data_IF_327962259985
#
_entry.id   IF_327962259985
#
_cell.length_a   1.000
_cell.length_b   1.000
_cell.length_c   1.000
_cell.angle_alpha   90.00
_cell.angle_beta   90.00
_cell.angle_gamma   90.00
#
_symmetry.space_group_name_H-M   'P 1'
#
loop_
_entity.id
_entity.type
_entity.pdbx_description
1 polymer ?
#
# COMPACT_ATOMS: atom_id res chain seq x y z
N UNK A 1 52.74 -45.97 -42.02
CA UNK A 1 50.95 -45.35 -42.06
C UNK A 1 49.66 -45.46 -41.15
N UNK A 2 50.17 -46.83 -41.07
CA UNK A 2 48.27 -46.61 -40.54
C UNK A 2 48.43 -46.01 -38.75
N UNK A 3 49.55 -46.39 -38.45
CA UNK A 3 49.78 -45.98 -36.82
C UNK A 3 49.34 -44.57 -36.97
N UNK A 4 49.79 -43.58 -37.35
CA UNK A 4 49.40 -42.24 -37.86
C UNK A 4 47.61 -41.40 -38.04
N UNK A 5 47.31 -42.60 -38.75
CA UNK A 5 45.67 -42.14 -38.88
C UNK A 5 44.59 -42.72 -37.64
N UNK A 6 45.27 -43.59 -36.82
CA UNK A 6 44.61 -44.04 -35.54
C UNK A 6 45.10 -42.53 -34.62
N UNK A 7 45.97 -42.56 -34.33
CA UNK A 7 46.39 -41.69 -33.26
C UNK A 7 45.69 -40.52 -33.61
N UNK A 8 45.41 -40.06 -34.89
CA UNK A 8 44.91 -38.60 -35.18
C UNK A 8 43.27 -38.91 -35.27
N UNK A 9 42.93 -39.81 -35.19
CA UNK A 9 41.01 -39.95 -34.93
C UNK A 9 40.85 -40.44 -33.69
N UNK A 10 41.45 -40.82 -32.66
CA UNK A 10 41.69 -40.63 -31.22
C UNK A 10 41.48 -39.13 -30.91
N UNK A 11 42.43 -38.38 -31.28
CA UNK A 11 42.82 -36.96 -31.02
C UNK A 11 41.46 -36.40 -31.10
N UNK A 12 40.82 -35.94 -32.44
CA UNK A 12 39.32 -35.83 -33.43
C UNK A 12 37.93 -36.63 -31.94
N UNK A 13 38.56 -37.65 -32.10
CA UNK A 13 37.14 -38.38 -30.71
C UNK A 13 37.42 -37.28 -29.80
N UNK A 14 38.66 -37.31 -28.79
CA UNK A 14 38.57 -36.56 -27.52
C UNK A 14 38.25 -35.04 -27.65
N UNK A 15 38.67 -34.72 -28.66
CA UNK A 15 37.68 -33.02 -29.07
C UNK A 15 36.45 -32.73 -29.14
N UNK A 16 35.75 -33.87 -29.99
CA UNK A 16 34.80 -33.71 -30.00
C UNK A 16 34.20 -34.17 -28.71
N UNK A 17 34.31 -34.95 -27.81
CA UNK A 17 33.85 -35.44 -26.23
C UNK A 17 34.05 -34.57 -25.40
N UNK A 18 35.12 -33.31 -25.35
CA UNK A 18 35.25 -32.87 -24.90
C UNK A 18 34.64 -31.55 -25.00
N UNK A 19 34.04 -31.46 -26.61
CA UNK A 19 33.32 -30.05 -26.90
C UNK A 19 31.63 -30.61 -26.26
N UNK A 20 31.46 -31.49 -26.16
CA UNK A 20 29.94 -32.12 -25.83
C UNK A 20 29.67 -32.06 -24.24
N UNK A 21 30.79 -32.24 -23.75
CA UNK A 21 31.31 -32.44 -22.71
C UNK A 21 30.94 -30.74 -21.98
N UNK A 22 31.62 -30.10 -22.67
CA UNK A 22 31.52 -28.70 -22.29
C UNK A 22 30.22 -27.96 -22.58
N UNK A 23 29.46 -28.41 -23.67
CA UNK A 23 28.30 -28.07 -24.23
C UNK A 23 26.81 -28.04 -22.81
N UNK A 24 27.11 -29.85 -22.79
CA UNK A 24 26.33 -30.06 -21.56
C UNK A 24 26.15 -29.45 -20.07
N UNK A 25 27.56 -29.14 -19.95
CA UNK A 25 27.98 -28.11 -18.56
C UNK A 25 27.16 -27.20 -18.89
N UNK A 26 27.41 -26.46 -20.12
CA UNK A 26 27.04 -24.68 -20.27
C UNK A 26 25.63 -24.98 -20.27
N UNK A 27 24.75 -26.19 -21.25
CA UNK A 27 23.38 -25.90 -20.64
C UNK A 27 22.62 -26.50 -19.42
N UNK A 28 23.72 -26.68 -18.73
CA UNK A 28 23.35 -27.37 -16.89
C UNK A 28 23.15 -26.16 -16.41
N UNK A 29 24.67 -25.35 -16.81
CA UNK A 29 24.40 -23.93 -15.80
C UNK A 29 23.22 -22.88 -16.42
N UNK A 30 23.24 -23.14 -17.54
CA UNK A 30 21.97 -21.93 -18.03
C UNK A 30 20.57 -22.74 -17.34
N UNK A 31 20.10 -23.43 -17.39
CA UNK A 31 18.85 -24.48 -16.81
C UNK A 31 19.31 -23.92 -15.09
N UNK A 32 20.35 -24.26 -14.84
CA UNK A 32 20.38 -23.95 -13.04
C UNK A 32 19.67 -22.42 -12.78
N UNK A 33 20.82 -21.38 -13.47
CA UNK A 33 20.40 -20.11 -13.71
C UNK A 33 19.55 -19.91 -13.43
N UNK A 34 18.25 -20.38 -14.68
CA UNK A 34 16.89 -20.29 -15.39
C UNK A 34 15.77 -20.68 -14.21
N UNK A 35 15.90 -21.30 -13.14
CA UNK A 35 15.29 -22.41 -12.23
C UNK A 35 15.48 -21.67 -11.19
N UNK A 36 16.87 -20.54 -10.59
CA UNK A 36 16.99 -20.11 -9.68
C UNK A 36 16.55 -18.65 -9.47
N UNK A 37 16.09 -18.43 -10.00
CA UNK A 37 14.96 -17.23 -9.91
C UNK A 37 13.92 -17.79 -9.67
N UNK A 38 13.80 -18.43 -8.02
CA UNK A 38 12.93 -18.35 -7.84
C UNK A 38 11.82 -16.72 -7.44
N UNK A 39 10.45 -16.67 -8.31
CA UNK A 39 10.39 -15.66 -8.04
C UNK A 39 9.66 -15.67 -6.70
N UNK A 40 10.14 -15.05 -5.44
CA UNK A 40 10.11 -14.53 -4.34
C UNK A 40 8.74 -14.00 -4.98
N UNK A 41 7.56 -14.22 -4.86
CA UNK A 41 6.47 -13.61 -4.72
C UNK A 41 6.07 -11.96 -3.83
N UNK A 42 7.11 -10.92 -4.93
CA UNK A 42 7.29 -10.30 -3.75
C UNK A 42 6.00 -9.74 -3.18
N UNK A 43 5.96 -9.77 -1.51
CA UNK A 43 4.93 -9.17 -0.41
C UNK A 43 4.92 -7.87 -0.92
N UNK A 44 3.34 -7.48 -0.77
CA UNK A 44 3.13 -5.31 -1.31
C UNK A 44 2.55 -5.45 0.02
N UNK A 45 3.02 -4.32 0.64
CA UNK A 45 1.87 -3.77 2.11
C UNK A 45 1.46 -2.33 1.17
N UNK A 46 -0.02 -2.17 1.60
CA UNK A 46 -0.47 -1.10 1.45
C UNK A 46 -0.31 -0.30 2.45
N UNK A 47 0.63 0.71 2.99
CA UNK A 47 0.69 1.57 3.89
C UNK A 47 -0.69 2.63 3.96
N UNK A 48 -1.42 3.17 4.88
CA UNK A 48 -2.31 4.01 4.81
C UNK A 48 -2.20 5.12 5.90
N UNK A 49 -2.93 6.30 5.42
CA UNK A 49 -2.78 7.14 6.54
C UNK A 49 -4.53 8.06 6.92
N UNK A 50 -4.72 8.01 7.73
CA UNK A 50 -6.42 8.25 7.72
C UNK A 50 -5.94 10.09 8.53
N UNK A 51 -7.22 10.50 8.03
CA UNK A 51 -7.72 12.24 8.70
C UNK A 51 -6.57 13.29 7.92
N UNK A 52 -5.61 13.18 7.24
CA UNK A 52 -4.89 14.23 6.86
C UNK A 52 -5.72 15.41 5.88
N UNK A 53 -4.81 16.13 5.56
CA UNK A 53 -3.61 16.93 5.78
C UNK A 53 -3.79 17.08 7.10
N UNK A 54 -2.11 17.38 7.93
CA UNK A 54 -2.69 17.92 9.08
C UNK A 54 -1.05 18.51 9.04
N UNK A 55 -0.54 19.02 10.66
CA UNK A 55 0.80 19.45 10.64
C UNK A 55 1.80 18.10 10.38
N UNK A 56 1.56 17.10 10.59
CA UNK A 56 3.01 16.06 10.40
C UNK A 56 2.63 15.68 8.97
N UNK A 57 1.69 15.77 7.55
CA UNK A 57 1.46 15.38 6.83
C UNK A 57 2.84 15.92 5.82
N UNK A 58 4.13 16.94 6.48
CA UNK A 58 5.16 17.45 5.22
C UNK A 58 6.07 16.35 5.89
N UNK A 59 6.50 16.05 7.66
CA UNK A 59 7.47 15.34 7.78
C UNK A 59 7.25 13.78 7.24
N UNK A 60 5.87 13.24 7.41
CA UNK A 60 5.87 11.52 6.94
C UNK A 60 6.02 11.67 5.51
N UNK A 61 5.74 12.56 4.39
CA UNK A 61 6.14 12.89 3.26
C UNK A 61 7.57 12.70 3.04
N UNK A 62 8.67 13.32 4.12
CA UNK A 62 9.82 13.69 3.69
C UNK A 62 10.35 12.08 4.12
N UNK A 63 9.64 11.22 5.32
CA UNK A 63 10.44 9.91 5.86
C UNK A 63 10.32 8.97 4.71
N UNK A 64 8.58 9.42 3.78
CA UNK A 64 8.41 7.97 2.86
C UNK A 64 9.19 7.88 1.32
N UNK A 65 9.57 9.61 1.21
CA UNK A 65 10.76 10.02 0.03
C UNK A 65 11.91 8.82 0.50
N UNK A 66 12.26 9.25 1.60
CA UNK A 66 13.63 8.92 2.08
C UNK A 66 13.65 6.60 1.90
N UNK A 67 12.59 6.03 2.40
CA UNK A 67 12.51 4.86 2.08
C UNK A 67 11.42 4.17 0.91
N UNK A 68 11.94 5.38 -0.33
CA UNK A 68 10.91 4.64 -1.89
C UNK A 68 10.05 4.24 -1.33
N UNK A 69 9.09 5.07 -0.47
CA UNK A 69 7.60 3.92 -0.01
C UNK A 69 6.36 5.31 -0.56
N UNK A 70 5.35 4.02 -1.61
CA UNK A 70 4.12 4.83 -2.02
C UNK A 70 2.93 3.99 -1.48
N UNK A 71 1.99 5.15 -0.50
CA UNK A 71 1.35 4.93 0.02
C UNK A 71 -0.01 5.45 0.03
N UNK A 72 -1.14 5.31 0.52
CA UNK A 72 -2.44 5.86 0.33
C UNK A 72 -2.98 6.75 1.57
N UNK A 73 -3.16 8.18 1.14
CA UNK A 73 -4.03 9.09 2.17
C UNK A 73 -5.10 9.03 1.88
N UNK A 74 -6.01 8.82 3.09
CA UNK A 74 -7.29 9.29 2.86
C UNK A 74 -7.47 9.95 3.89
N UNK A 75 -8.03 11.37 2.79
CA UNK A 75 -7.98 13.05 3.30
C UNK A 75 -9.54 12.99 3.65
N UNK A 76 -9.79 14.14 4.60
CA UNK A 76 -10.80 14.90 5.15
C UNK A 76 -11.02 15.95 4.38
N UNK A 77 -12.35 16.30 3.35
CA UNK A 77 -12.63 17.48 2.96
C UNK A 77 -12.25 18.75 3.41
N UNK A 78 -12.98 18.71 4.39
CA UNK A 78 -12.58 20.07 5.15
C UNK A 78 -11.59 20.32 5.62
N UNK A 79 -10.54 19.44 5.46
CA UNK A 79 -9.06 19.83 5.78
C UNK A 79 -8.46 20.16 4.74
N UNK A 80 -8.97 19.84 3.45
CA UNK A 80 -8.38 20.13 2.37
C UNK A 80 -8.76 21.76 1.65
N UNK A 81 -7.59 22.39 2.00
CA UNK A 81 -7.87 24.09 2.36
C UNK A 81 -6.48 24.66 1.41
N UNK A 82 -6.87 25.73 1.04
CA UNK A 82 -5.88 26.39 0.61
C UNK A 82 -4.29 26.60 1.14
N UNK A 83 -4.49 27.02 2.36
CA UNK A 83 -3.25 26.78 3.64
C UNK A 83 -2.17 25.13 3.07
N UNK A 84 -3.20 24.13 3.12
CA UNK A 84 -2.77 22.57 2.77
C UNK A 84 -2.43 22.30 1.10
N UNK A 85 -2.79 23.30 0.34
CA UNK A 85 -2.38 23.38 -1.15
C UNK A 85 -1.26 22.42 -1.67
N UNK A 86 -0.35 23.03 -1.31
CA UNK A 86 1.39 22.24 -1.23
C UNK A 86 0.88 20.70 -0.94
N UNK A 87 1.15 20.74 -0.04
CA UNK A 87 1.16 19.23 0.52
C UNK A 87 0.02 18.42 -0.06
N UNK A 88 -0.95 18.50 -0.66
CA UNK A 88 -2.08 17.89 -1.38
C UNK A 88 -1.41 17.59 -2.66
N UNK A 89 -0.61 18.47 -3.33
CA UNK A 89 0.10 18.77 -4.60
C UNK A 89 1.27 17.79 -4.41
N UNK A 90 2.42 17.56 -3.11
CA UNK A 90 3.01 17.17 -3.23
C UNK A 90 3.00 15.83 -2.71
N UNK A 91 1.62 15.20 -2.27
CA UNK A 91 1.34 13.53 -2.12
C UNK A 91 1.06 12.86 -3.61
N UNK A 92 0.24 13.87 -4.63
CA UNK A 92 0.34 13.46 -6.09
C UNK A 92 1.80 12.85 -6.88
N UNK A 93 2.06 14.48 -6.82
CA UNK A 93 3.78 14.61 -7.24
C UNK A 93 4.64 13.45 -6.55
N UNK A 94 4.31 13.14 -5.65
CA UNK A 94 5.51 12.40 -4.97
C UNK A 94 5.08 11.05 -5.55
N UNK A 95 3.55 10.59 -6.01
CA UNK A 95 3.43 9.42 -6.51
C UNK A 95 2.51 8.49 -5.49
N UNK A 96 1.86 9.25 -4.29
CA UNK A 96 0.89 8.75 -3.25
C UNK A 96 -0.06 8.96 -3.82
N UNK A 97 -1.01 8.03 -3.52
CA UNK A 97 -2.41 7.92 -3.58
C UNK A 97 -3.24 8.73 -2.70
N UNK A 98 -4.19 9.64 -3.04
CA UNK A 98 -5.39 9.87 -2.36
C UNK A 98 -6.64 9.63 -2.61
N UNK A 99 -7.28 9.23 -1.20
CA UNK A 99 -8.50 8.53 -1.05
C UNK A 99 -9.42 9.65 -0.68
N UNK A 100 -10.68 9.22 -0.28
CA UNK A 100 -11.90 9.87 0.28
C UNK A 100 -12.30 9.51 1.77
N UNK A 101 -12.13 10.36 2.45
CA UNK A 101 -12.43 10.22 3.94
C UNK A 101 -13.44 10.66 4.74
N UNK A 102 -14.93 11.22 4.30
CA UNK A 102 -16.12 12.56 4.25
C UNK A 102 -15.39 13.53 4.42
N UNK A 103 -16.15 14.27 3.90
CA UNK A 103 -16.22 15.60 3.54
C UNK A 103 -16.08 16.21 5.13
N UNK A 104 -16.77 16.03 5.94
CA UNK A 104 -17.08 16.64 6.68
C UNK A 104 -16.12 15.48 8.36
N UNK A 105 -16.26 14.12 8.22
CA UNK A 105 -15.89 13.40 9.43
C UNK A 105 -16.33 13.56 10.57
N UNK A 106 -17.76 14.02 10.55
CA UNK A 106 -18.80 14.21 11.72
C UNK A 106 -19.64 12.69 11.86
N UNK A 107 -19.31 11.71 12.95
CA UNK A 107 -19.84 10.31 12.66
C UNK A 107 -21.62 10.74 12.76
N UNK A 108 -22.08 11.61 14.00
CA UNK A 108 -23.50 11.68 14.08
C UNK A 108 -23.97 12.81 12.74
N UNK A 109 -23.75 13.26 11.77
CA UNK A 109 -24.05 13.95 10.84
C UNK A 109 -23.70 12.71 9.58
N UNK A 110 -22.48 11.97 9.50
CA UNK A 110 -22.29 10.84 8.11
C UNK A 110 -23.50 10.31 7.91
N UNK A 111 -23.51 9.33 9.32
CA UNK A 111 -24.36 8.67 9.38
C UNK A 111 -25.71 8.93 10.13
N UNK A 112 -26.43 9.62 9.91
CA UNK A 112 -28.11 9.62 10.15
C UNK A 112 -29.19 8.86 9.18
N UNK A 113 -28.15 8.80 7.79
CA UNK A 113 -28.64 8.10 6.56
C UNK A 113 -27.96 7.93 5.51
N UNK A 114 -28.24 6.66 4.94
CA UNK A 114 -27.22 6.33 3.47
C UNK A 114 -27.20 7.80 2.82
N UNK A 115 -28.80 7.92 2.23
CA UNK A 115 -28.08 9.33 1.25
C UNK A 115 -27.30 10.36 1.93
N UNK A 116 -27.14 10.59 2.86
CA UNK A 116 -26.53 12.34 3.97
C UNK A 116 -25.21 10.90 3.55
N UNK A 117 -24.93 10.07 3.72
CA UNK A 117 -23.34 9.26 3.61
C UNK A 117 -22.76 9.56 2.27
N UNK A 118 -23.41 9.28 1.25
CA UNK A 118 -23.50 9.11 -0.04
C UNK A 118 -22.96 10.64 -0.08
N UNK A 119 -24.21 11.57 -0.08
CA UNK A 119 -24.11 13.36 -0.78
C UNK A 119 -22.45 13.35 0.11
N UNK A 120 -22.42 13.35 0.80
CA UNK A 120 -20.36 14.19 1.77
C UNK A 120 -19.50 13.53 1.06
N UNK A 121 -19.46 12.01 0.97
CA UNK A 121 -18.41 11.54 -0.39
C UNK A 121 -18.22 12.19 -1.54
N UNK A 122 -19.62 12.31 -2.04
CA UNK A 122 -19.79 12.79 -3.49
C UNK A 122 -18.82 14.31 -3.48
N UNK A 123 -19.59 15.46 -2.34
CA UNK A 123 -18.83 16.65 -2.48
C UNK A 123 -17.31 16.69 -2.22
N UNK A 124 -16.84 15.73 -1.10
CA UNK A 124 -15.85 15.34 -1.46
C UNK A 124 -14.45 15.43 -2.72
N UNK A 125 -15.42 14.49 -3.46
CA UNK A 125 -15.20 13.77 -4.92
C UNK A 125 -14.76 15.03 -5.66
N UNK A 126 -15.85 15.85 -5.87
CA UNK A 126 -16.12 17.14 -6.49
C UNK A 126 -15.33 18.14 -6.35
N UNK A 127 -14.73 18.57 -4.71
CA UNK A 127 -13.81 19.36 -4.39
C UNK A 127 -12.64 18.54 -4.80
N UNK A 128 -12.05 17.33 -4.92
CA UNK A 128 -10.91 17.19 -5.51
C UNK A 128 -10.93 16.99 -7.08
N UNK A 129 -11.49 16.79 -7.39
CA UNK A 129 -11.81 16.70 -8.55
C UNK A 129 -11.59 18.14 -9.26
N UNK A 130 -12.98 19.28 -9.09
CA UNK A 130 -12.44 20.52 -9.83
C UNK A 130 -11.06 21.68 -8.90
N UNK A 131 -11.00 21.40 -8.22
CA UNK A 131 -9.58 22.08 -7.51
C UNK A 131 -8.30 21.52 -7.31
N UNK A 132 -8.07 20.25 -7.56
CA UNK A 132 -6.68 19.56 -8.12
C UNK A 132 -6.46 18.34 -8.88
N UNK A 133 -8.02 18.34 -9.71
CA UNK A 133 -7.73 17.81 -10.87
C UNK A 133 -8.05 16.22 -10.39
N UNK A 134 -8.13 15.72 -9.37
CA UNK A 134 -8.05 14.53 -8.86
C UNK A 134 -8.78 13.82 -8.89
N UNK A 135 -9.07 12.75 -9.78
CA UNK A 135 -10.52 11.73 -9.73
C UNK A 135 -10.09 10.37 -9.37
N UNK A 136 -10.26 10.27 -8.17
CA UNK A 136 -10.01 9.14 -6.94
C UNK A 136 -11.54 9.06 -7.16
N UNK A 137 -11.51 7.53 -6.50
CA UNK A 137 -12.96 6.71 -6.69
C UNK A 137 -12.50 5.68 -5.14
N UNK A 138 -11.46 5.99 -4.51
CA UNK A 138 -11.33 5.32 -3.38
C UNK A 138 -11.43 5.42 -2.38
N UNK A 139 -12.27 4.78 -1.36
CA UNK A 139 -12.24 5.39 0.06
C UNK A 139 -12.54 4.56 1.31
N UNK A 140 -12.58 5.43 2.06
CA UNK A 140 -12.48 4.34 3.89
C UNK A 140 -13.71 5.31 4.54
N UNK A 141 -14.69 4.80 5.20
CA UNK A 141 -15.26 5.04 5.85
C UNK A 141 -14.76 5.36 7.38
N UNK A 142 -15.00 6.67 7.99
CA UNK A 142 -14.57 7.12 9.27
C UNK A 142 -15.26 6.06 10.42
N UNK A 143 -13.91 5.34 11.22
CA UNK A 143 -14.25 4.32 11.36
C UNK A 143 -14.49 2.90 11.21
N UNK A 144 -14.64 2.87 9.89
CA UNK A 144 -14.19 1.83 9.25
C UNK A 144 -15.58 1.26 8.59
N UNK A 145 -15.86 0.21 8.00
CA UNK A 145 -17.47 -0.43 7.87
C UNK A 145 -18.16 -0.82 8.92
N UNK A 146 -17.36 -1.17 9.79
CA UNK A 146 -18.22 -1.88 10.89
C UNK A 146 -18.41 -1.19 11.85
N UNK A 147 -18.38 0.30 11.47
CA UNK A 147 -18.73 1.58 12.60
C UNK A 147 -20.29 1.03 12.90
N UNK A 148 -20.10 1.43 14.36
CA UNK A 148 -21.57 1.36 15.17
C UNK A 148 -22.66 2.40 14.52
N UNK A 149 -21.91 3.65 14.09
CA UNK A 149 -23.03 4.63 14.08
C UNK A 149 -23.94 4.38 12.74
N UNK A 150 -23.80 3.21 11.95
CA UNK A 150 -24.18 2.60 11.30
C UNK A 150 -25.88 1.72 11.03
N UNK A 151 -25.58 1.59 12.67
CA UNK A 151 -26.76 1.18 12.90
C UNK A 151 -27.47 0.19 12.49
N UNK A 152 -27.03 -1.01 12.22
CA UNK A 152 -26.97 -2.04 11.39
C UNK A 152 -27.55 -1.73 9.88
N UNK A 153 -27.01 -0.88 9.16
CA UNK A 153 -27.40 -0.69 8.09
C UNK A 153 -26.40 -0.49 7.12
N UNK A 154 -25.13 -1.10 7.77
CA UNK A 154 -23.82 -1.54 7.45
C UNK A 154 -23.89 -1.62 5.69
N UNK A 155 -24.22 -2.58 5.26
CA UNK A 155 -24.77 -3.45 3.73
C UNK A 155 -25.32 -2.06 3.07
N UNK A 156 -26.30 -1.28 3.54
CA UNK A 156 -26.93 -0.15 2.81
C UNK A 156 -25.80 0.88 2.14
N UNK A 157 -25.14 1.15 3.37
CA UNK A 157 -24.23 1.90 3.16
C UNK A 157 -23.04 2.03 2.05
N UNK A 158 -22.98 0.58 2.25
CA UNK A 158 -21.91 -0.07 1.45
C UNK A 158 -22.20 -0.06 -0.56
N UNK A 159 -23.63 -0.56 -0.49
CA UNK A 159 -24.00 -0.64 -1.58
C UNK A 159 -24.33 0.51 -2.73
N UNK A 160 -24.61 1.81 -1.94
CA UNK A 160 -24.88 2.63 -1.85
C UNK A 160 -23.64 3.35 -3.03
N UNK A 161 -21.90 3.39 -2.03
CA UNK A 161 -21.22 3.62 -2.27
C UNK A 161 -20.74 2.45 -3.04
N UNK A 162 -21.12 1.97 -3.90
CA UNK A 162 -20.29 1.04 -4.61
C UNK A 162 -21.59 1.24 -6.22
N UNK A 163 -22.90 1.78 -5.70
CA UNK A 163 -23.43 1.80 -7.02
C UNK A 163 -23.17 3.72 -7.85
N UNK A 164 -22.49 4.37 -7.42
CA UNK A 164 -21.87 5.76 -6.90
C UNK A 164 -19.87 5.33 -7.91
N UNK A 165 -19.51 4.08 -7.85
CA UNK A 165 -18.86 3.49 -8.34
C UNK A 165 -17.34 3.29 -7.67
N UNK A 166 -17.93 4.12 -5.84
CA UNK A 166 -16.75 4.03 -5.04
C UNK A 166 -16.37 2.76 -4.78
N UNK A 167 -14.71 2.34 -4.55
CA UNK A 167 -14.17 1.74 -3.93
C UNK A 167 -13.79 1.12 -2.29
N UNK A 168 -13.81 0.60 -1.69
CA UNK A 168 -14.36 1.28 -0.12
C UNK A 168 -13.11 0.14 0.50
N UNK A 169 -12.00 0.71 0.79
CA UNK A 169 -11.30 0.00 1.81
C UNK A 169 -11.18 0.19 3.30
N UNK A 170 -11.16 -1.18 4.46
CA UNK A 170 -10.80 -1.15 5.86
C UNK A 170 -9.63 -1.25 5.54
N UNK A 171 -9.29 -2.30 6.98
CA UNK A 171 -7.63 -2.21 7.24
C UNK A 171 -7.50 -3.91 7.42
N UNK A 172 -6.24 -4.13 7.80
CA UNK A 172 -5.81 -5.90 8.13
C UNK A 172 -5.37 -5.24 9.63
N UNK A 173 -4.52 -4.47 9.76
CA UNK A 173 -3.60 -4.22 10.83
C UNK A 173 -3.54 -2.57 11.23
N UNK A 174 -3.72 -2.21 12.15
CA UNK A 174 -3.99 -0.79 12.96
C UNK A 174 -2.85 -0.48 13.68
N UNK A 175 -2.66 0.38 13.40
CA UNK A 175 -1.27 0.72 14.93
C UNK A 175 -2.15 1.30 16.02
N UNK A 176 -3.14 1.88 16.12
CA UNK A 176 -3.86 1.86 17.19
C UNK A 176 -3.36 3.35 17.90
N UNK A 177 -3.14 4.44 16.42
CA UNK A 177 -2.14 5.46 17.20
C UNK A 177 -2.91 6.60 16.70
N UNK A 178 -4.41 6.68 17.04
CA UNK A 178 -5.37 7.85 16.66
C UNK A 178 -5.90 8.17 18.26
N UNK A 179 -5.61 7.15 18.90
CA UNK A 179 -6.54 7.38 20.27
C UNK A 179 -5.48 7.16 21.48
N UNK A 180 -6.23 8.08 22.27
CA UNK A 180 -5.56 7.97 23.73
C UNK A 180 -4.29 8.10 23.72
N UNK A 181 -2.73 8.01 24.25
CA UNK A 181 -1.68 8.72 24.14
C UNK A 181 -0.55 7.69 23.68
N UNK A 182 -0.71 7.24 22.52
CA UNK A 182 0.05 5.60 21.95
C UNK A 182 1.82 6.15 22.08
N UNK A 183 2.45 5.07 22.56
CA UNK A 183 3.74 5.13 22.48
C UNK A 183 4.57 4.55 21.14
N UNK A 184 5.35 5.24 20.68
CA UNK A 184 6.35 4.64 19.36
C UNK A 184 5.95 3.35 19.29
N UNK A 185 6.77 2.64 20.46
CA UNK A 185 6.63 0.88 20.69
C UNK A 185 5.54 0.73 20.67
N UNK A 186 4.50 1.07 21.32
CA UNK A 186 2.90 0.52 21.14
C UNK A 186 2.48 0.74 19.89
N UNK A 187 2.50 1.39 18.74
CA UNK A 187 2.27 1.34 17.34
C UNK A 187 2.96 0.63 16.63
N UNK A 188 4.03 0.15 16.90
CA UNK A 188 5.29 -1.27 16.48
C UNK A 188 4.62 -2.34 16.79
N UNK A 189 4.21 -2.57 18.02
CA UNK A 189 3.48 -3.86 18.39
C UNK A 189 2.51 -3.98 18.21
N UNK A 190 1.64 -3.09 17.94
CA UNK A 190 -0.04 -3.51 17.55
C UNK A 190 0.25 -3.92 15.76
N UNK A 191 1.38 -2.83 15.21
CA UNK A 191 1.55 -3.75 13.81
C UNK A 191 1.85 -5.16 13.63
N UNK A 192 3.58 -4.76 14.11
CA UNK A 192 3.97 -6.50 13.85
C UNK A 192 3.39 -7.82 14.47
N UNK A 193 2.65 -7.60 15.84
CA UNK A 193 2.09 -8.38 16.22
C UNK A 193 0.88 -9.28 15.10
N UNK A 194 0.86 -8.12 14.72
CA UNK A 194 -0.81 -8.64 14.03
C UNK A 194 -0.40 -8.77 12.34
N UNK A 195 0.62 -8.63 11.71
CA UNK A 195 1.36 -8.68 10.31
C UNK A 195 1.11 -9.86 10.09
N UNK A 196 1.68 -11.02 10.88
CA UNK A 196 1.92 -12.33 10.25
C UNK A 196 0.84 -13.40 9.84
N UNK A 197 0.82 -13.72 8.65
CA UNK A 197 0.46 -14.39 7.53
C UNK A 197 -0.45 -13.57 6.46
N UNK A 198 -0.07 -12.11 6.69
CA UNK A 198 -0.74 -11.19 5.08
C UNK A 198 0.67 -11.01 4.48
N UNK A 199 0.31 -11.56 3.00
CA UNK A 199 1.11 -11.27 1.95
C UNK A 199 0.67 -9.53 1.20
N UNK A 200 -0.27 -9.04 1.42
CA UNK A 200 -0.59 -7.88 1.25
C UNK A 200 -1.39 -7.25 2.34
N UNK A 201 -0.76 -6.85 3.40
CA UNK A 201 -1.64 -6.60 4.09
C UNK A 201 -2.44 -4.51 3.93
N UNK A 202 -2.90 -4.63 4.73
CA UNK A 202 -3.37 -2.58 4.83
C UNK A 202 -3.80 -2.89 6.02
N UNK A 203 -2.20 -1.62 6.26
CA UNK A 203 -1.83 -1.22 7.55
C UNK A 203 -2.45 0.40 7.75
N UNK A 204 -3.29 0.66 8.58
CA UNK A 204 -3.81 1.70 9.36
C UNK A 204 -2.48 2.60 10.04
N UNK A 205 -2.68 3.42 9.60
CA UNK A 205 -1.91 4.85 10.19
C UNK A 205 -2.89 6.33 10.43
N UNK A 206 -2.56 7.26 11.44
CA UNK A 206 -3.60 8.41 10.73
C UNK A 206 -2.30 9.46 10.74
N UNK A 207 -2.71 10.54 10.24
CA UNK A 207 -1.99 11.82 9.98
C UNK A 207 -3.11 13.13 10.10
N UNK A 208 -2.69 12.89 12.04
CA UNK A 208 -3.34 14.09 12.69
C UNK A 208 -2.34 14.55 13.58
N UNK A 209 -2.84 16.59 14.21
CA UNK A 209 -1.89 17.10 14.17
C UNK A 209 -1.28 16.41 16.07
N UNK A 210 -2.05 15.33 16.25
CA UNK A 210 -1.25 15.12 17.90
C UNK A 210 -0.70 13.65 17.47
N UNK A 211 -0.84 13.10 16.33
CA UNK A 211 0.11 12.04 16.01
C UNK A 211 1.84 11.80 15.78
N UNK A 212 2.72 12.46 16.87
CA UNK A 212 3.95 12.89 16.48
C UNK A 212 4.41 11.69 16.74
N UNK A 213 4.10 10.77 17.44
CA UNK A 213 4.19 9.12 17.81
C UNK A 213 4.43 8.23 16.62
N UNK A 214 3.41 8.46 15.78
CA UNK A 214 3.59 8.19 14.42
C UNK A 214 4.63 8.05 14.00
N UNK A 215 4.73 9.73 13.66
CA UNK A 215 5.79 10.24 12.74
C UNK A 215 6.99 9.63 13.40
N UNK A 216 7.08 9.44 14.65
CA UNK A 216 8.53 8.95 15.42
C UNK A 216 8.86 7.30 14.94
N UNK A 217 7.59 6.76 14.68
CA UNK A 217 7.57 5.54 14.52
C UNK A 217 7.65 4.90 13.09
N UNK A 218 7.42 5.67 12.26
CA UNK A 218 7.48 5.77 10.76
C UNK A 218 8.79 5.07 10.07
N UNK A 219 10.06 5.96 10.53
CA UNK A 219 11.46 4.80 10.37
C UNK A 219 11.49 3.38 10.36
N UNK A 220 11.42 3.09 11.63
CA UNK A 220 11.37 2.01 11.44
C UNK A 220 10.15 0.36 11.21
N UNK A 221 9.25 1.23 11.19
CA UNK A 221 7.80 0.44 10.53
C UNK A 221 8.39 0.07 8.80
N UNK A 222 8.73 1.35 8.38
CA UNK A 222 9.30 1.50 7.17
C UNK A 222 10.09 0.20 6.90
N UNK A 223 11.30 0.46 7.56
CA UNK A 223 12.86 -0.55 7.55
C UNK A 223 12.29 -2.15 7.97
N UNK A 224 11.69 -2.33 8.99
CA UNK A 224 11.49 -3.59 9.14
C UNK A 224 10.43 -4.16 8.37
N UNK A 225 9.16 -3.51 7.62
CA UNK A 225 8.40 -4.20 6.36
C UNK A 225 9.35 -4.32 5.05
N UNK A 226 10.23 -3.35 4.65
CA UNK A 226 11.02 -3.98 3.81
C UNK A 226 12.38 -4.85 3.98
N UNK A 227 12.86 -5.06 5.31
CA UNK A 227 13.76 -6.04 5.51
C UNK A 227 12.32 -7.16 5.46
N UNK A 228 11.41 -7.19 6.06
CA UNK A 228 10.57 -8.71 6.00
C UNK A 228 9.88 -9.11 4.71
N UNK A 229 10.56 -7.69 3.78
CA UNK A 229 10.43 -8.17 1.92
C UNK A 229 8.82 -7.47 1.19
N UNK A 230 8.51 -7.05 2.26
CA UNK A 230 7.81 -5.62 1.85
C UNK A 230 8.08 -4.80 0.47
N UNK A 231 7.47 -4.66 -0.57
CA UNK A 231 7.16 -3.80 -1.52
C UNK A 231 6.22 -2.81 -0.95
N UNK A 232 5.95 -1.59 -1.32
CA UNK A 232 4.86 -1.01 -0.64
C UNK A 232 4.12 -0.32 -1.76
N UNK A 233 2.95 -0.43 -1.92
CA UNK A 233 2.11 0.16 -3.21
C UNK A 233 0.53 1.02 -2.90
N UNK A 234 0.27 1.61 -3.41
CA UNK A 234 -1.07 2.44 -3.58
C UNK A 234 -2.19 1.72 -3.63
N UNK A 235 -3.15 1.91 -3.09
CA UNK A 235 -4.31 1.34 -2.92
C UNK A 235 -5.16 1.24 -4.39
N UNK A 236 -4.90 2.39 -5.47
CA UNK A 236 -5.30 2.80 -6.43
C UNK A 236 -4.86 1.81 -7.31
N UNK A 237 -6.18 1.12 -8.12
CA UNK A 237 -6.13 -0.28 -8.70
C UNK A 237 -6.94 -1.48 -8.17
N UNK A 238 -6.22 -1.21 -6.58
CA UNK A 238 -6.44 -2.86 -5.61
C UNK A 238 -7.95 -2.90 -5.58
N UNK A 239 -7.99 -4.56 -5.37
CA UNK A 239 -9.50 -4.66 -5.60
C UNK A 239 -10.04 -4.40 -3.87
N UNK A 240 -11.34 -4.07 -3.78
CA UNK A 240 -12.25 -3.54 -2.67
C UNK A 240 -11.37 -4.47 -1.71
N UNK A 241 -11.39 -4.30 -0.24
CA UNK A 241 -11.57 -4.75 1.05
C UNK A 241 -12.28 -4.44 1.92
N UNK A 242 -13.43 -4.56 1.97
CA UNK A 242 -14.44 -4.37 3.31
C UNK A 242 -14.81 -5.30 4.47
N UNK A 243 -14.36 -5.38 5.36
CA UNK A 243 -14.62 -6.62 6.49
C UNK A 243 -15.87 -7.28 6.08
N UNK A 244 -16.02 -8.85 6.53
CA UNK A 244 -16.89 -9.85 5.53
C UNK A 244 -17.72 -9.92 7.21
#
# INVERSE_FOLDING_TARGET
MKSKQYILIELIMATILLALCISICNKRVDVVESNSIDSVQKKVCYLTFDDGPSKNSEEILDILAEYDAKVTFFLIGSEIREENREIIERIVKEGHAIGLHSNVHRFEKLYTGVEVCVEDFEAQYELLKEDYGIDTKIFRFPGGSACSYMNGQRQAYIDAMREKGFVGFDWHVSGEDSYGNPTVWLIEKNIFDNLSGYEAPIILLHDINIADATVDALPEILERLKNAGYSFKTLDGAEEYIYR
#
